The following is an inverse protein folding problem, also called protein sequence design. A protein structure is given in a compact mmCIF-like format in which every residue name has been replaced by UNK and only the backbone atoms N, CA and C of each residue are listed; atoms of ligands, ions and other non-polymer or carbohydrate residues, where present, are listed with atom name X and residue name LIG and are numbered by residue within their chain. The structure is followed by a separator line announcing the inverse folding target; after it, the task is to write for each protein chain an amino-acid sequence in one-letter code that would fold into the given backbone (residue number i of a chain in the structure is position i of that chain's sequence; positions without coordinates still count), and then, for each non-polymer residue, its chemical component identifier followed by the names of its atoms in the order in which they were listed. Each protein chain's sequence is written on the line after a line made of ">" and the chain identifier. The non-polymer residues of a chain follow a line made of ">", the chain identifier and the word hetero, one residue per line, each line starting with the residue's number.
data_IF_434747323565
#
_entry.id   IF_434747323565
#
_cell.length_a   1.000
_cell.length_b   1.000
_cell.length_c   1.000
_cell.angle_alpha   90.00
_cell.angle_beta   90.00
_cell.angle_gamma   90.00
#
_symmetry.space_group_name_H-M   'P 1'
#
loop_
_entity.id
_entity.type
_entity.pdbx_description
1 polymer ?
#
# COMPACT_ATOMS: atom_id res chain seq x y z
N UNK A 1 22.66 6.21 -14.74
CA UNK A 1 21.59 5.21 -14.83
C UNK A 1 20.70 5.13 -16.38
N UNK A 2 20.55 4.38 -17.03
CA UNK A 2 19.42 4.27 -17.92
C UNK A 2 18.78 2.91 -18.17
N UNK A 3 17.30 3.14 -18.45
CA UNK A 3 16.35 2.53 -18.49
C UNK A 3 15.28 2.98 -19.27
N UNK A 4 15.02 1.36 -20.59
CA UNK A 4 14.47 0.68 -21.37
C UNK A 4 12.80 1.38 -21.30
N UNK A 5 12.38 1.87 -20.00
CA UNK A 5 10.93 2.08 -19.59
C UNK A 5 10.88 2.19 -18.11
N UNK A 6 9.35 3.05 -17.70
CA UNK A 6 9.62 3.27 -16.52
C UNK A 6 9.08 2.31 -15.44
N UNK A 7 9.02 0.86 -16.00
CA UNK A 7 8.87 -0.43 -15.08
C UNK A 7 9.81 -0.44 -14.51
N UNK A 8 11.07 -0.23 -15.34
CA UNK A 8 12.30 -1.06 -14.62
C UNK A 8 12.64 -0.01 -13.76
N UNK A 9 12.57 1.21 -13.35
CA UNK A 9 12.34 2.09 -12.27
C UNK A 9 11.60 1.94 -10.97
N UNK A 10 10.69 0.38 -11.12
CA UNK A 10 9.82 0.65 -9.91
C UNK A 10 10.86 -0.41 -8.53
N UNK A 11 10.85 -0.43 -7.89
CA UNK A 11 11.88 -0.36 -6.15
C UNK A 11 12.85 0.37 -6.07
N UNK A 12 13.66 -0.19 -5.51
CA UNK A 12 15.39 0.32 -4.83
C UNK A 12 14.54 1.90 -4.42
N UNK A 13 13.60 1.76 -3.35
CA UNK A 13 13.14 3.35 -3.19
C UNK A 13 14.23 3.03 -1.85
N UNK A 14 14.46 4.44 -1.39
CA UNK A 14 15.36 4.94 -0.46
C UNK A 14 15.03 4.92 1.31
N UNK A 15 15.62 4.59 2.29
CA UNK A 15 15.40 4.46 3.80
C UNK A 15 15.90 5.84 4.13
N UNK A 16 14.76 6.49 4.77
CA UNK A 16 14.90 8.20 5.21
C UNK A 16 14.57 8.35 6.57
N UNK A 17 15.71 8.69 7.66
CA UNK A 17 15.83 9.09 8.92
C UNK A 17 14.85 10.07 8.88
N UNK A 18 14.40 9.80 10.21
CA UNK A 18 13.16 10.56 10.74
C UNK A 18 13.83 11.30 12.28
N UNK A 19 14.19 12.72 11.86
CA UNK A 19 15.10 13.32 12.63
C UNK A 19 14.43 14.05 14.06
N UNK A 20 13.51 15.18 13.32
CA UNK A 20 12.49 16.02 14.09
C UNK A 20 11.18 15.64 14.70
N UNK A 21 10.41 14.64 13.89
CA UNK A 21 9.34 14.29 14.31
C UNK A 21 8.50 13.44 15.47
N UNK A 22 10.10 12.60 16.10
CA UNK A 22 10.14 11.58 17.19
C UNK A 22 11.13 12.35 18.57
N UNK A 23 11.84 13.59 17.83
CA UNK A 23 12.91 13.85 18.65
C UNK A 23 14.74 13.18 18.57
N UNK A 24 15.30 14.24 19.32
CA UNK A 24 16.52 13.77 18.95
C UNK A 24 17.04 12.34 18.88
N UNK A 25 16.73 11.70 20.22
CA UNK A 25 16.81 10.17 20.28
C UNK A 25 16.47 9.15 19.82
N UNK A 26 15.16 9.43 18.69
CA UNK A 26 14.21 8.56 18.22
C UNK A 26 15.69 7.67 16.85
N UNK A 27 15.28 6.51 17.00
CA UNK A 27 16.40 5.72 15.61
C UNK A 27 15.09 4.99 14.89
N UNK A 28 14.15 6.08 14.37
CA UNK A 28 13.35 5.61 13.73
C UNK A 28 13.18 5.99 11.89
N UNK A 29 13.59 5.24 11.69
CA UNK A 29 13.54 5.41 9.44
C UNK A 29 12.20 4.86 9.13
N UNK A 30 11.88 5.21 7.88
CA UNK A 30 10.53 4.97 6.73
C UNK A 30 11.12 4.17 5.19
N UNK A 31 10.47 4.04 5.00
CA UNK A 31 10.93 2.98 3.32
C UNK A 31 10.05 4.21 2.88
N UNK A 32 10.71 4.81 1.74
CA UNK A 32 9.95 5.74 0.83
C UNK A 32 9.07 5.07 -0.47
N UNK A 33 8.22 4.28 -0.27
CA UNK A 33 7.63 3.69 -1.69
C UNK A 33 7.12 4.80 -2.42
N UNK A 34 6.86 6.11 -2.24
CA UNK A 34 6.37 7.46 -2.85
C UNK A 34 7.11 7.37 -4.00
N UNK A 35 8.44 7.01 -4.15
CA UNK A 35 9.65 7.32 -5.31
C UNK A 35 9.26 6.04 -6.31
N UNK A 36 8.72 5.36 -6.29
CA UNK A 36 8.34 4.57 -7.07
C UNK A 36 7.56 5.55 -8.02
N UNK A 37 7.40 4.80 -9.78
CA UNK A 37 6.98 5.96 -10.52
C UNK A 37 5.48 6.58 -10.11
N UNK A 38 4.67 5.64 -10.36
CA UNK A 38 3.32 6.01 -10.12
C UNK A 38 3.39 6.28 -8.57
N UNK A 39 3.90 6.80 -7.88
CA UNK A 39 4.11 6.97 -6.71
C UNK A 39 3.40 6.43 -5.59
N UNK A 40 3.39 5.17 -5.80
CA UNK A 40 3.40 4.18 -4.49
C UNK A 40 3.87 2.97 -4.77
N UNK A 41 3.67 2.38 -3.35
CA UNK A 41 4.36 0.91 -2.80
C UNK A 41 3.05 -0.30 -3.87
N UNK A 42 2.02 0.33 -4.58
CA UNK A 42 1.41 -0.86 -5.07
C UNK A 42 1.49 -0.88 -6.57
N UNK A 43 2.76 0.52 -7.05
CA UNK A 43 3.53 -0.42 -8.19
C UNK A 43 3.88 -1.87 -8.89
N UNK A 44 4.72 -1.74 -7.36
CA UNK A 44 5.93 -3.21 -7.20
C UNK A 44 4.48 -4.41 -7.37
N UNK A 45 3.38 -4.26 -6.55
CA UNK A 45 2.10 -5.61 -7.17
C UNK A 45 1.72 -5.47 -8.33
N UNK A 46 1.42 -4.32 -9.11
CA UNK A 46 0.93 -3.79 -10.07
C UNK A 46 1.88 -4.63 -11.35
N UNK A 47 3.05 -4.64 -11.53
CA UNK A 47 3.89 -5.28 -12.14
C UNK A 47 3.93 -6.80 -12.27
N UNK A 48 4.13 -6.84 -10.74
CA UNK A 48 4.57 -8.88 -10.23
C UNK A 48 3.33 -9.00 -11.00
N UNK A 49 1.86 -8.72 -10.29
CA UNK A 49 1.11 -9.42 -10.61
C UNK A 49 0.60 -9.94 -12.48
N UNK A 50 0.84 -8.84 -13.10
CA UNK A 50 0.84 -8.49 -14.31
C UNK A 50 1.58 -10.14 -15.02
N UNK A 51 3.07 -9.63 -14.41
CA UNK A 51 4.33 -10.55 -15.26
C UNK A 51 3.88 -11.89 -14.93
N UNK A 52 2.99 -11.97 -13.48
CA UNK A 52 2.95 -13.54 -13.11
C UNK A 52 1.70 -14.16 -14.15
N UNK A 53 0.88 -13.29 -14.38
CA UNK A 53 -0.64 -13.25 -15.39
C UNK A 53 0.37 -13.50 -16.54
N UNK A 54 1.39 -13.06 -17.16
CA UNK A 54 1.86 -13.33 -18.90
C UNK A 54 2.52 -14.30 -18.44
N UNK A 55 3.10 -14.82 -17.70
CA UNK A 55 4.03 -16.22 -17.22
C UNK A 55 2.89 -17.34 -17.17
N UNK A 56 2.23 -17.48 -16.34
CA UNK A 56 1.31 -18.17 -16.09
C UNK A 56 0.31 -18.42 -17.78
N UNK A 57 0.31 -17.65 -18.54
CA UNK A 57 -0.48 -17.38 -19.66
C UNK A 57 -2.56 -16.91 -19.57
N UNK A 58 -2.38 -16.39 -18.07
CA UNK A 58 -3.96 -16.22 -17.73
C UNK A 58 -4.34 -14.35 -18.75
N UNK A 59 -3.09 -13.90 -18.56
CA UNK A 59 -3.21 -13.02 -19.07
C UNK A 59 -2.36 -13.21 -20.70
N UNK A 60 -3.27 -12.98 -22.06
CA UNK A 60 -2.51 -12.67 -22.90
C UNK A 60 -2.37 -11.59 -23.60
N UNK A 61 -1.51 -11.12 -24.75
CA UNK A 61 -0.63 -9.75 -25.08
C UNK A 61 -1.90 -9.22 -25.22
N UNK A 62 -2.41 -7.75 -25.76
CA UNK A 62 -3.41 -6.93 -25.79
C UNK A 62 -4.81 -7.72 -25.24
N UNK A 63 -4.58 -8.52 -24.23
CA UNK A 63 -5.57 -8.54 -23.20
C UNK A 63 -6.22 -7.69 -22.38
N UNK A 64 -7.56 -7.81 -21.50
CA UNK A 64 -8.24 -6.76 -20.70
C UNK A 64 -7.84 -6.96 -19.25
N UNK A 65 -7.59 -6.47 -18.87
CA UNK A 65 -7.26 -6.12 -16.98
C UNK A 65 -8.78 -5.49 -16.82
N UNK A 66 -9.31 -6.37 -15.61
CA UNK A 66 -10.41 -5.97 -15.00
C UNK A 66 -10.27 -6.12 -13.33
N UNK A 67 -10.07 -4.86 -12.45
CA UNK A 67 -9.83 -4.64 -11.08
C UNK A 67 -10.95 -3.99 -10.40
N UNK A 68 -11.20 -4.13 -9.50
CA UNK A 68 -12.47 -3.12 -8.40
C UNK A 68 -11.32 -2.92 -7.36
N UNK A 69 -11.22 -1.73 -7.92
CA UNK A 69 -10.47 -0.73 -7.30
C UNK A 69 -10.20 0.95 -7.61
N UNK A 70 -10.04 1.64 -6.68
CA UNK A 70 -10.18 3.17 -6.52
C UNK A 70 -8.60 3.63 -6.59
N UNK A 71 -7.72 3.16 -5.64
CA UNK A 71 -7.04 2.83 -4.96
C UNK A 71 -5.79 3.34 -6.22
N UNK A 72 -4.42 3.49 -5.33
CA UNK A 72 -3.32 3.15 -5.88
C UNK A 72 -3.00 2.42 -6.68
N UNK A 73 -3.59 1.06 -6.40
CA UNK A 73 -3.41 -0.30 -7.07
C UNK A 73 -3.94 0.16 -8.73
N UNK A 74 -5.00 0.69 -8.76
CA UNK A 74 -5.80 1.29 -9.83
C UNK A 74 -4.57 1.90 -10.90
N UNK A 75 -3.80 2.79 -10.27
CA UNK A 75 -2.90 3.80 -10.79
C UNK A 75 -1.91 3.05 -11.59
N UNK A 76 -1.07 1.81 -10.11
CA UNK A 76 0.28 1.30 -10.56
C UNK A 76 -0.50 -0.12 -11.57
N UNK A 77 -1.76 -0.46 -11.90
CA UNK A 77 -2.17 -1.35 -13.36
C UNK A 77 -2.35 -0.09 -14.60
N UNK A 78 -2.67 1.14 -14.29
CA UNK A 78 -2.72 1.71 -15.15
C UNK A 78 -1.45 2.27 -16.10
N UNK A 79 -0.56 2.51 -15.06
CA UNK A 79 1.11 2.19 -15.19
C UNK A 79 1.06 1.52 -16.68
N UNK A 80 1.09 0.29 -15.93
CA UNK A 80 1.70 -0.82 -16.24
C UNK A 80 1.06 -1.36 -17.91
N UNK A 81 -0.31 -1.30 -17.83
CA UNK A 81 -1.28 -1.38 -18.57
C UNK A 81 -0.63 -0.58 -20.01
N UNK A 82 -0.29 0.71 -19.56
CA UNK A 82 0.05 1.58 -20.60
C UNK A 82 1.23 1.05 -21.54
N UNK A 83 1.81 0.68 -20.19
CA UNK A 83 3.78 0.14 -21.10
C UNK A 83 3.38 -1.14 -21.78
N UNK A 84 2.87 -1.94 -21.02
CA UNK A 84 2.77 -3.21 -21.81
C UNK A 84 2.13 -2.97 -22.70
N UNK A 85 1.01 -2.40 -23.22
CA UNK A 85 0.19 -2.08 -24.01
C UNK A 85 -1.26 -3.11 -23.78
N UNK A 86 -1.64 -3.22 -22.68
CA UNK A 86 -2.70 -4.10 -22.18
C UNK A 86 -4.08 -2.82 -21.76
N UNK A 87 -5.30 -3.34 -22.28
CA UNK A 87 -6.49 -2.65 -21.87
C UNK A 87 -6.90 -2.68 -20.25
N UNK A 88 -7.08 -1.29 -19.76
CA UNK A 88 -7.40 -1.51 -18.47
C UNK A 88 -8.95 -0.85 -18.48
N UNK A 89 -9.74 -1.72 -17.32
CA UNK A 89 -11.24 -1.44 -16.68
C UNK A 89 -11.26 -1.82 -15.64
N UNK A 90 -11.09 -0.41 -14.61
CA UNK A 90 -10.94 0.11 -13.73
C UNK A 90 -12.47 -0.12 -13.13
N UNK A 91 -13.37 -1.03 -12.22
CA UNK A 91 -14.40 -0.99 -11.09
C UNK A 91 -14.59 -0.03 -9.81
N UNK A 92 -15.42 0.89 -9.64
CA UNK A 92 -15.51 1.78 -8.72
C UNK A 92 -16.44 2.44 -8.26
N UNK A 93 -17.07 2.52 -7.14
CA UNK A 93 -18.28 3.59 -6.96
C UNK A 93 -18.15 4.76 -7.13
N UNK A 94 -18.91 5.28 -8.16
CA UNK A 94 -19.10 6.76 -8.51
C UNK A 94 -18.79 7.66 -7.85
N UNK A 95 -18.76 8.00 -6.52
CA UNK A 95 -18.42 8.53 -5.74
C UNK A 95 -17.15 8.60 -5.41
N UNK A 96 -16.56 8.14 -5.40
CA UNK A 96 -14.66 8.07 -5.58
C UNK A 96 -13.97 9.48 -6.53
N UNK A 97 -13.09 9.87 -5.65
CA UNK A 97 -12.73 11.46 -6.16
C UNK A 97 -12.00 11.31 -7.72
N UNK A 98 -12.46 12.18 -8.21
CA UNK A 98 -12.29 12.98 -9.74
C UNK A 98 -11.29 12.98 -10.21
N UNK A 99 -9.82 13.34 -8.98
CA UNK A 99 -8.78 13.38 -9.14
C UNK A 99 -8.04 12.21 -9.31
N UNK A 100 -8.12 11.08 -8.73
CA UNK A 100 -7.84 9.57 -8.89
C UNK A 100 -8.45 9.61 -10.60
N UNK A 101 -9.30 9.58 -10.26
CA UNK A 101 -10.08 9.13 -12.03
C UNK A 101 -9.37 9.61 -12.85
N UNK A 102 -9.10 11.53 -12.88
CA UNK A 102 -7.86 11.47 -14.25
C UNK A 102 -6.94 11.36 -14.49
N UNK A 103 -6.36 10.55 -13.04
CA UNK A 103 -4.40 10.29 -13.20
C UNK A 103 -4.68 8.91 -13.74
N UNK A 104 -5.71 7.97 -13.24
CA UNK A 104 -5.82 6.61 -14.09
C UNK A 104 -6.35 6.81 -15.99
N UNK A 105 -7.39 7.59 -15.93
CA UNK A 105 -7.30 8.07 -17.56
C UNK A 105 -6.08 8.60 -18.22
N UNK A 106 -5.43 9.35 -17.58
CA UNK A 106 -4.33 9.59 -18.41
C UNK A 106 -3.20 8.45 -18.70
N UNK A 107 -3.48 7.86 -18.21
CA UNK A 107 -2.87 6.02 -18.32
C UNK A 107 -3.59 5.66 -19.43
N UNK A 108 -4.66 5.88 -19.82
CA UNK A 108 -5.21 5.60 -20.82
C UNK A 108 -6.70 3.87 -19.91
N UNK A 109 -6.66 3.95 -18.95
CA UNK A 109 -7.65 3.50 -18.30
C UNK A 109 -8.78 3.45 -18.65
N UNK A 110 -9.97 3.20 -18.76
CA UNK A 110 -11.59 3.27 -18.84
C UNK A 110 -11.91 3.02 -17.47
N UNK A 111 -13.44 3.14 -17.37
CA UNK A 111 -14.34 2.92 -15.74
C UNK A 111 -15.60 2.53 -16.22
N UNK A 112 -16.10 1.41 -15.13
CA UNK A 112 -17.21 1.28 -15.04
C UNK A 112 -17.69 1.60 -13.46
N UNK A 113 -18.64 2.50 -13.26
CA UNK A 113 -19.10 3.06 -12.50
C UNK A 113 -20.18 2.33 -11.62
N UNK A 114 -20.23 1.95 -10.59
CA UNK A 114 -21.25 1.62 -9.97
C UNK A 114 -21.80 2.37 -8.77
N UNK A 115 -23.24 2.08 -8.53
CA UNK A 115 -23.52 3.16 -7.89
C UNK A 115 -22.98 3.21 -6.12
N UNK A 116 -22.87 4.42 -5.52
CA UNK A 116 -22.15 4.80 -4.35
C UNK A 116 -22.94 3.76 -2.95
N UNK A 117 -23.92 3.78 -3.17
CA UNK A 117 -24.56 2.67 -2.23
C UNK A 117 -24.52 1.45 -1.91
N UNK A 118 -23.61 0.98 -3.02
CA UNK A 118 -23.60 -0.74 -3.21
C UNK A 118 -21.82 -0.78 -2.54
N UNK A 119 -21.00 0.49 -2.60
CA UNK A 119 -19.99 0.07 -2.33
C UNK A 119 -19.09 -0.46 -2.47
N UNK A 120 -17.97 -1.28 -1.91
CA UNK A 120 -16.88 -2.16 -2.76
C UNK A 120 -17.32 -3.23 -2.86
N UNK A 121 -18.05 -4.01 -2.22
CA UNK A 121 -18.99 -5.23 -2.88
C UNK A 121 -19.74 -5.43 -4.13
N UNK A 122 -19.95 -3.77 -4.47
CA UNK A 122 -21.02 -3.66 -5.72
C UNK A 122 -19.51 -3.18 -6.68
N UNK A 123 -18.98 -3.22 -6.68
CA UNK A 123 -17.49 -3.04 -7.12
C UNK A 123 -17.07 -4.63 -7.65
N UNK A 124 -17.01 -5.34 -6.84
CA UNK A 124 -16.28 -6.92 -7.08
C UNK A 124 -17.33 -7.40 -7.68
N UNK A 125 -19.07 -7.29 -7.37
CA UNK A 125 -19.53 -8.24 -7.61
C UNK A 125 -19.75 -7.69 -9.38
N UNK A 126 -19.79 -6.59 -10.26
CA UNK A 126 -19.96 -5.72 -10.94
C UNK A 126 -18.56 -6.27 -12.27
N UNK A 127 -17.05 -6.08 -11.54
CA UNK A 127 -15.74 -6.41 -12.09
C UNK A 127 -16.09 -8.19 -12.15
N UNK A 128 -16.48 -8.92 -11.46
CA UNK A 128 -16.54 -10.65 -11.95
C UNK A 128 -17.76 -10.69 -13.12
N UNK A 129 -18.96 -9.34 -13.32
CA UNK A 129 -19.73 -10.07 -14.00
C UNK A 129 -19.41 -9.64 -15.43
N UNK A 130 -18.38 -8.20 -15.31
CA UNK A 130 -17.60 -7.94 -17.01
C UNK A 130 -16.67 -8.66 -17.46
N UNK A 131 -15.92 -9.82 -16.55
CA UNK A 131 -14.76 -10.76 -16.46
C UNK A 131 -15.45 -12.29 -16.98
N UNK A 132 -16.70 -12.28 -16.52
CA UNK A 132 -17.49 -13.69 -16.96
C UNK A 132 -17.95 -12.87 -18.37
N UNK A 133 -18.27 -11.71 -18.85
CA UNK A 133 -18.87 -10.88 -19.99
C UNK A 133 -17.65 -10.32 -20.98
N UNK A 134 -16.39 -10.19 -20.75
CA UNK A 134 -15.05 -10.11 -21.74
C UNK A 134 -14.17 -11.36 -21.96
N UNK A 135 -14.24 -11.94 -22.75
CA UNK A 135 -13.54 -13.06 -23.38
C UNK A 135 -12.11 -13.25 -22.98
N UNK A 136 -11.15 -13.84 -22.51
CA UNK A 136 -9.71 -13.28 -22.55
C UNK A 136 -9.43 -12.32 -21.40
N UNK A 137 -10.44 -12.07 -20.62
CA UNK A 137 -10.18 -11.06 -19.58
C UNK A 137 -9.31 -11.52 -18.29
N UNK A 138 -8.45 -10.66 -17.57
CA UNK A 138 -8.22 -11.21 -16.61
C UNK A 138 -8.61 -10.11 -14.99
N UNK A 139 -8.30 -10.65 -13.91
CA UNK A 139 -8.58 -10.10 -12.72
C UNK A 139 -7.44 -10.15 -11.82
N UNK A 140 -6.52 -9.38 -11.57
CA UNK A 140 -5.86 -9.58 -10.77
C UNK A 140 -6.01 -10.14 -9.43
N UNK A 141 -7.01 -9.73 -8.62
CA UNK A 141 -7.52 -10.19 -7.06
C UNK A 141 -5.88 -9.95 -5.74
N UNK A 142 -5.63 -8.45 -5.76
CA UNK A 142 -5.03 -8.16 -5.02
C UNK A 142 -4.77 -8.79 -4.14
N UNK A 143 -5.65 -8.92 -3.20
CA UNK A 143 -5.99 -9.51 -1.55
C UNK A 143 -5.74 -10.46 -1.76
N UNK A 144 -5.55 -11.63 -2.79
CA UNK A 144 -5.35 -12.83 -2.53
C UNK A 144 -4.36 -13.52 -3.62
N UNK A 145 -3.60 -12.38 -4.73
CA UNK A 145 -2.68 -13.26 -5.13
C UNK A 145 -1.53 -13.62 -4.88
N UNK A 146 -1.14 -14.84 -4.68
CA UNK A 146 0.49 -14.45 -4.14
C UNK A 146 1.90 -13.96 -4.59
N UNK A 147 1.69 -13.75 -5.98
CA UNK A 147 2.25 -12.51 -6.34
C UNK A 147 2.63 -11.74 -5.73
N UNK A 148 1.66 -10.78 -4.65
CA UNK A 148 1.70 -9.73 -3.81
C UNK A 148 2.48 -10.20 -3.04
N UNK A 149 2.57 -11.36 -2.65
CA UNK A 149 3.68 -11.22 -1.14
C UNK A 149 5.27 -11.47 -1.90
N UNK A 150 5.16 -12.14 -2.90
CA UNK A 150 6.39 -12.64 -3.51
C UNK A 150 7.15 -11.30 -3.91
N UNK A 151 6.51 -10.52 -4.68
CA UNK A 151 7.18 -9.40 -5.28
C UNK A 151 7.77 -8.34 -4.01
N UNK A 152 7.51 -8.78 -2.56
CA UNK A 152 7.96 -8.05 -1.44
C UNK A 152 9.25 -8.85 -0.89
N UNK A 153 9.06 -10.54 -1.23
CA UNK A 153 10.29 -11.32 -0.66
C UNK A 153 11.09 -10.90 -1.83
N UNK A 154 11.20 -10.96 -2.59
CA UNK A 154 11.85 -10.78 -3.44
C UNK A 154 12.46 -9.16 -3.88
N UNK A 155 11.97 -8.35 -3.82
CA UNK A 155 12.72 -7.09 -3.74
C UNK A 155 12.43 -6.11 -2.56
N UNK A 156 11.48 -5.43 -2.16
CA UNK A 156 11.23 -5.29 -0.48
C UNK A 156 12.01 -5.23 0.56
N UNK A 157 11.99 -6.44 1.10
CA UNK A 157 12.73 -7.10 1.79
C UNK A 157 14.20 -7.40 1.62
N UNK A 158 14.72 -7.74 0.40
CA UNK A 158 16.20 -7.33 -0.12
C UNK A 158 16.65 -6.17 0.10
N UNK A 159 15.94 -4.75 -0.32
CA UNK A 159 16.06 -3.63 -0.66
C UNK A 159 16.31 -3.23 1.07
N UNK A 160 15.79 -3.71 2.54
CA UNK A 160 15.72 -3.61 3.35
C UNK A 160 16.79 -4.15 4.54
N UNK A 161 16.82 -5.41 3.99
CA UNK A 161 18.08 -6.32 4.67
C UNK A 161 19.69 -5.51 4.32
N UNK A 162 19.56 -4.65 2.30
CA UNK A 162 20.71 -4.50 1.95
C UNK A 162 21.26 -2.86 3.13
N UNK A 163 20.34 -1.99 3.52
CA UNK A 163 20.50 -0.72 3.97
C UNK A 163 20.35 -0.73 5.42
N UNK A 164 20.29 -2.27 5.97
CA UNK A 164 20.32 -2.12 7.49
C UNK A 164 21.31 -3.60 7.30
N UNK A 165 22.17 -3.71 7.62
CA UNK A 165 22.86 -5.22 7.70
C UNK A 165 22.99 -5.38 9.22
N UNK A 166 23.22 -4.27 10.07
CA UNK A 166 23.10 -4.35 11.67
C UNK A 166 21.63 -4.75 12.52
N UNK A 167 20.68 -4.91 11.42
CA UNK A 167 19.41 -5.96 12.23
C UNK A 167 18.32 -4.23 11.89
N UNK A 168 17.04 -4.66 12.32
CA UNK A 168 16.28 -3.82 13.08
C UNK A 168 15.20 -4.58 14.43
N UNK A 169 15.48 -3.71 15.35
CA UNK A 169 14.41 -4.29 16.14
C UNK A 169 12.91 -4.37 15.87
N UNK A 170 12.44 -3.48 15.15
CA UNK A 170 10.99 -3.46 15.43
C UNK A 170 10.62 -2.61 14.24
N UNK A 171 9.67 -3.54 13.54
CA UNK A 171 9.01 -3.20 11.81
C UNK A 171 7.23 -2.63 12.71
N UNK A 172 6.94 -1.54 11.92
CA UNK A 172 5.58 -1.31 12.16
C UNK A 172 4.96 -0.66 10.88
N UNK A 173 3.64 -1.42 10.63
CA UNK A 173 3.54 -0.93 9.10
C UNK A 173 2.08 -1.47 9.40
N UNK A 174 1.10 -0.33 8.30
CA UNK A 174 -0.11 -0.53 7.73
C UNK A 174 -0.31 -2.26 6.84
N UNK A 175 -1.53 -2.42 6.88
CA UNK A 175 -2.33 -3.24 6.55
C UNK A 175 -3.33 -2.88 5.54
N UNK A 176 -3.50 -2.91 4.36
CA UNK A 176 -3.87 -2.98 3.31
C UNK A 176 -4.37 -4.50 2.88
N UNK A 177 -3.47 -4.98 1.96
CA UNK A 177 -3.44 -5.84 1.42
C UNK A 177 -2.91 -7.03 2.34
N UNK A 178 -2.33 -6.97 2.88
CA UNK A 178 -1.45 -7.76 3.88
C UNK A 178 0.01 -7.93 3.41
N UNK A 179 -0.16 -8.40 2.04
CA UNK A 179 0.97 -9.02 1.02
C UNK A 179 2.46 -8.22 1.70
N UNK A 180 2.70 -7.02 1.47
CA UNK A 180 4.22 -6.40 1.95
C UNK A 180 4.22 -6.96 2.94
N UNK A 181 3.78 -6.31 4.06
CA UNK A 181 3.70 -7.01 5.71
C UNK A 181 4.02 -8.06 5.79
N UNK A 182 3.28 -8.87 5.27
CA UNK A 182 3.75 -10.80 5.12
C UNK A 182 5.15 -10.64 4.49
N UNK A 183 5.57 -10.13 3.70
CA UNK A 183 6.20 -10.93 2.50
C UNK A 183 7.91 -10.19 3.45
N UNK A 184 7.85 -8.82 4.08
CA UNK A 184 8.74 -8.62 4.64
C UNK A 184 8.99 -9.08 5.90
N UNK A 185 8.15 -9.14 6.52
CA UNK A 185 8.12 -10.10 7.58
C UNK A 185 8.87 -11.44 7.76
N UNK A 186 8.51 -12.26 6.78
CA UNK A 186 8.93 -13.52 6.84
C UNK A 186 10.29 -13.59 6.95
N UNK A 187 10.90 -12.88 5.58
CA UNK A 187 12.17 -12.38 5.15
C UNK A 187 13.49 -12.05 6.43
N UNK A 188 12.63 -10.61 6.90
CA UNK A 188 13.36 -9.97 8.14
C UNK A 188 13.35 -11.03 9.46
N UNK A 189 12.39 -11.40 9.97
CA UNK A 189 12.17 -12.38 10.56
C UNK A 189 13.45 -13.87 11.14
N UNK A 190 13.64 -13.90 9.81
CA UNK A 190 14.22 -15.05 9.14
C UNK A 190 16.16 -14.38 9.52
N UNK A 191 16.25 -13.42 9.02
CA UNK A 191 17.38 -12.99 9.81
C UNK A 191 17.87 -12.12 10.58
N UNK A 192 16.75 -11.47 11.31
CA UNK A 192 16.96 -10.75 12.45
C UNK A 192 15.87 -11.04 13.35
N UNK A 193 15.94 -12.52 14.66
CA UNK A 193 15.06 -13.69 15.03
C UNK A 193 14.38 -12.64 16.20
N UNK A 194 14.93 -11.74 16.34
CA UNK A 194 14.87 -10.56 17.75
C UNK A 194 13.27 -9.51 17.18
N UNK A 195 13.16 -9.48 16.00
CA UNK A 195 12.91 -8.42 15.29
C UNK A 195 11.15 -8.69 15.59
N UNK A 196 11.02 -7.67 16.27
CA UNK A 196 9.22 -7.05 16.36
C UNK A 196 8.90 -7.15 15.15
N UNK A 197 7.27 -7.33 15.03
CA UNK A 197 6.46 -6.85 14.09
C UNK A 197 4.75 -6.79 14.46
N UNK A 198 4.92 -5.27 14.15
CA UNK A 198 3.19 -4.95 14.64
C UNK A 198 2.82 -4.43 13.29
N UNK A 199 1.34 -4.43 13.05
CA UNK A 199 0.28 -4.19 12.14
C UNK A 199 -0.02 -3.34 12.48
N UNK A 200 -0.57 -2.09 11.59
CA UNK A 200 -1.18 -0.48 12.34
C UNK A 200 -2.68 -0.95 11.23
N UNK A 201 -3.83 -0.81 12.01
CA UNK A 201 -4.83 -0.86 11.24
C UNK A 201 -5.82 0.16 11.78
N UNK A 202 -7.20 0.61 11.40
CA UNK A 202 -7.93 1.95 11.79
C UNK A 202 -8.87 1.55 13.09
N UNK A 203 -8.80 2.07 14.41
CA UNK A 203 -9.73 2.23 15.27
C UNK A 203 -10.84 1.73 15.06
N UNK A 204 -11.36 2.34 14.04
CA UNK A 204 -13.00 2.02 13.85
C UNK A 204 -13.35 0.82 13.17
N UNK A 205 -12.22 0.15 12.12
CA UNK A 205 -12.42 -0.88 11.69
C UNK A 205 -11.09 -2.53 12.16
N UNK A 206 -11.16 -2.43 13.44
CA UNK A 206 -10.09 -3.20 13.85
C UNK A 206 -10.39 -5.00 13.72
N UNK A 207 -10.26 -5.18 12.52
CA UNK A 207 -10.72 -6.64 11.80
C UNK A 207 -9.46 -7.49 12.76
N UNK A 208 -8.17 -7.07 12.24
CA UNK A 208 -6.88 -8.05 12.92
C UNK A 208 -6.58 -8.03 14.21
N UNK A 209 -7.36 -7.15 15.22
CA UNK A 209 -8.17 -7.08 16.39
C UNK A 209 -8.99 -8.37 16.77
N UNK A 210 -9.85 -8.79 16.00
CA UNK A 210 -11.07 -9.02 16.06
C UNK A 210 -12.29 -8.48 16.22
N UNK A 211 -12.12 -7.10 16.32
CA UNK A 211 -13.26 -6.43 16.34
C UNK A 211 -14.24 -6.50 14.61
N UNK A 212 -15.48 -5.71 14.68
CA UNK A 212 -16.13 -5.78 13.82
C UNK A 212 -15.74 -4.46 12.61
N UNK A 213 -15.98 -4.96 11.23
CA UNK A 213 -15.82 -4.20 10.28
C UNK A 213 -16.55 -2.57 9.92
N UNK A 214 -15.93 -1.26 9.86
CA UNK A 214 -17.15 -0.08 9.72
C UNK A 214 -16.39 0.37 8.78
N UNK A 215 -16.87 1.45 8.24
CA UNK A 215 -16.06 2.64 7.23
C UNK A 215 -15.46 3.61 7.82
N UNK A 216 -14.29 4.05 7.77
CA UNK A 216 -13.20 5.06 8.16
C UNK A 216 -12.20 5.92 7.26
N UNK A 217 -11.95 6.88 7.41
CA UNK A 217 -11.60 7.52 6.54
C UNK A 217 -9.63 7.16 6.08
N UNK A 218 -9.17 6.93 6.71
CA UNK A 218 -7.56 6.14 6.32
C UNK A 218 -7.71 5.79 5.36
N UNK A 219 -7.39 6.15 4.30
CA UNK A 219 -7.15 5.15 2.62
C UNK A 219 -5.89 4.80 2.89
N UNK A 220 -5.89 3.21 2.57
CA UNK A 220 -5.06 2.37 1.57
C UNK A 220 -4.86 1.14 3.28
N UNK A 221 -5.31 1.73 4.25
CA UNK A 221 -5.22 0.35 4.93
C UNK A 221 -7.04 0.06 5.31
N UNK A 222 -6.91 -0.64 6.41
CA UNK A 222 -8.22 -1.67 6.71
C UNK A 222 -9.38 -1.91 5.82
N UNK A 223 -8.71 -2.71 5.15
CA UNK A 223 -9.75 -3.39 4.19
C UNK A 223 -11.34 -3.70 4.78
N UNK A 224 -11.72 -3.71 5.64
CA UNK A 224 -13.11 -4.51 6.29
C UNK A 224 -12.83 -5.83 6.50
N UNK A 225 -12.25 -6.57 6.04
CA UNK A 225 -11.74 -7.93 6.30
C UNK A 225 -10.43 -8.17 6.55
N UNK A 226 -9.87 -9.56 6.77
CA UNK A 226 -8.62 -10.09 7.46
C UNK A 226 -8.37 -10.76 5.59
N UNK A 227 -7.15 -10.25 4.68
CA UNK A 227 -7.01 -10.09 3.08
C UNK A 227 -6.20 -11.79 2.96
N UNK A 228 -6.05 -12.73 2.60
CA UNK A 228 -5.88 -14.13 2.50
C UNK A 228 -3.90 -13.74 2.43
N UNK A 229 -3.89 -12.74 1.75
CA UNK A 229 -2.12 -12.18 1.76
C UNK A 229 -1.76 -11.99 3.25
N UNK A 230 -2.30 -11.71 4.37
CA UNK A 230 -1.76 -11.53 5.39
C UNK A 230 -1.47 -12.41 6.51
N UNK A 231 -0.83 -13.08 6.57
CA UNK A 231 0.07 -14.08 7.41
C UNK A 231 0.06 -13.41 8.97
N UNK A 232 -1.28 -13.85 9.54
CA UNK A 232 -0.98 -12.92 10.79
C UNK A 232 0.31 -14.00 11.98
N UNK A 233 0.57 -15.05 11.87
CA UNK A 233 1.59 -16.07 12.57
C UNK A 233 2.34 -14.81 12.58
N UNK A 234 2.96 -13.63 11.53
CA UNK A 234 4.27 -12.99 11.70
C UNK A 234 3.99 -12.20 12.83
N UNK A 235 3.07 -11.46 13.15
CA UNK A 235 2.49 -10.59 14.27
C UNK A 235 3.28 -10.41 15.36
N UNK A 236 3.91 -9.51 16.48
CA UNK A 236 3.94 -9.63 17.58
C UNK A 236 2.74 -8.86 18.58
N UNK A 237 1.91 -8.02 17.53
CA UNK A 237 0.79 -7.47 17.95
C UNK A 237 0.07 -6.55 16.84
N UNK A 238 -0.57 -5.97 17.59
CA UNK A 238 -1.55 -4.61 16.24
C UNK A 238 -1.76 -3.24 17.16
N UNK A 239 -1.67 -2.54 16.08
CA UNK A 239 -1.70 -1.01 16.82
C UNK A 239 -2.95 -0.37 16.19
N UNK A 240 -4.17 0.11 16.68
CA UNK A 240 -5.04 0.75 16.19
C UNK A 240 -4.66 2.36 16.19
N UNK A 241 -5.06 2.92 15.42
CA UNK A 241 -4.62 4.39 15.16
C UNK A 241 -6.24 4.92 14.43
N UNK A 242 -6.48 6.55 15.72
CA UNK A 242 -7.75 6.53 14.59
C UNK A 242 -7.09 8.20 13.24
N UNK A 243 -8.30 8.41 12.91
CA UNK A 243 -7.97 9.18 11.39
C UNK A 243 -7.43 10.59 12.30
N UNK A 244 -7.76 11.03 13.20
CA UNK A 244 -7.06 12.66 13.55
C UNK A 244 -6.04 12.48 13.61
N UNK A 245 -5.17 11.41 14.72
CA UNK A 245 -3.63 11.43 14.15
C UNK A 245 -2.89 10.73 13.50
N UNK A 246 -3.96 10.00 12.56
CA UNK A 246 -3.22 9.96 11.10
C UNK A 246 -3.22 11.01 10.00
N UNK A 247 -4.00 11.44 10.04
CA UNK A 247 -4.08 12.99 9.40
C UNK A 247 -3.06 14.18 9.83
N UNK A 248 -2.56 14.20 11.57
CA UNK A 248 -1.84 14.87 12.22
C UNK A 248 -0.36 14.49 11.72
N UNK A 249 -0.23 13.51 11.69
CA UNK A 249 1.57 12.93 12.03
C UNK A 249 1.73 12.76 10.22
N UNK A 250 0.66 12.94 9.25
CA UNK A 250 1.13 13.03 7.44
C UNK A 250 1.41 14.63 7.52
N UNK A 251 0.35 15.81 8.45
CA UNK A 251 0.83 16.78 7.90
C UNK A 251 2.09 17.07 8.89
N UNK A 252 2.22 16.56 10.20
CA UNK A 252 3.86 16.82 11.03
C UNK A 252 5.38 16.42 10.13
N UNK A 253 4.60 15.25 9.01
CA UNK A 253 5.86 15.03 8.25
C UNK A 253 6.31 15.51 7.69
N UNK A 254 5.50 16.28 7.21
CA UNK A 254 5.39 17.29 5.76
C UNK A 254 5.86 18.87 6.29
N UNK A 255 5.73 19.07 7.35
CA UNK A 255 6.34 20.15 7.99
C UNK A 255 7.58 20.26 8.85
N UNK A 256 7.66 18.79 9.39
CA UNK A 256 9.30 18.82 10.18
C UNK A 256 10.13 17.83 9.55
N UNK A 257 9.81 17.14 8.60
CA UNK A 257 10.82 16.19 8.09
C UNK A 257 10.47 16.43 6.35
N UNK A 258 9.73 17.87 6.06
CA UNK A 258 9.65 17.89 3.92
C UNK A 258 9.03 16.34 3.64
N UNK A 259 8.85 15.73 3.88
CA UNK A 259 8.08 14.10 3.51
C UNK A 259 6.40 14.76 3.77
N UNK A 260 6.24 14.82 2.51
CA UNK A 260 4.62 15.34 1.92
C UNK A 260 4.07 13.50 1.35
N UNK A 261 3.07 12.73 2.45
CA UNK A 261 2.89 11.78 2.87
C UNK A 261 1.49 11.38 2.56
N UNK A 262 0.60 10.29 2.38
CA UNK A 262 -0.62 9.98 2.51
C UNK A 262 -0.84 9.88 3.66
N UNK A 263 -2.45 9.47 4.39
CA UNK A 263 -3.05 9.18 5.33
C UNK A 263 -2.78 8.51 5.67
N UNK A 264 -2.44 6.58 5.40
CA UNK A 264 -1.92 5.48 6.09
C UNK A 264 -0.68 5.91 6.09
N UNK A 265 0.18 6.37 5.26
CA UNK A 265 1.88 6.69 6.09
C UNK A 265 1.91 7.74 7.69
N UNK A 266 0.89 8.52 7.55
CA UNK A 266 0.09 9.02 8.67
C UNK A 266 0.10 8.05 9.36
N UNK A 267 -0.59 7.15 9.65
CA UNK A 267 -1.22 6.24 10.44
C UNK A 267 -0.23 5.56 11.01
N UNK A 268 0.92 4.56 10.15
CA UNK A 268 1.87 4.61 10.82
C UNK A 268 2.99 5.32 11.46
N UNK A 269 3.30 6.41 11.10
CA UNK A 269 3.91 7.46 11.87
C UNK A 269 2.92 7.78 12.90
N UNK A 270 1.73 7.64 13.52
CA UNK A 270 1.29 7.87 14.51
C UNK A 270 1.37 6.78 15.45
N UNK A 271 1.19 5.47 14.71
CA UNK A 271 1.37 4.08 15.60
C UNK A 271 3.05 3.86 15.72
N UNK A 272 3.61 4.43 15.39
CA UNK A 272 5.55 4.95 15.81
C UNK A 272 5.46 5.60 17.23
N UNK A 273 4.82 6.75 16.82
CA UNK A 273 4.77 7.61 18.33
C UNK A 273 4.13 6.78 19.27
N UNK A 274 3.09 6.14 19.45
CA UNK A 274 1.97 5.17 20.50
C UNK A 274 3.64 3.89 21.25
N UNK A 275 3.98 3.53 20.27
CA UNK A 275 4.47 2.44 20.44
C UNK A 275 5.99 3.23 20.65
N UNK A 276 6.81 3.70 20.53
CA UNK A 276 8.04 4.42 21.07
C UNK A 276 8.69 4.35 22.69
N UNK A 277 7.65 4.94 23.65
CA UNK A 277 7.40 5.15 25.42
C UNK A 277 7.71 3.80 25.71
N UNK A 278 7.66 2.28 24.70
CA UNK A 278 7.44 1.50 25.32
C UNK A 278 8.50 0.42 24.82
N UNK A 279 9.67 0.53 23.93
CA UNK A 279 10.89 0.35 23.72
C UNK A 279 11.72 1.01 24.36
N UNK A 280 13.31 -0.08 24.52
CA UNK A 280 14.04 0.57 24.76
C UNK A 280 15.02 1.38 23.73
N UNK A 281 15.22 2.74 25.00
CA UNK A 281 16.04 3.19 24.27
C UNK A 281 17.13 3.28 22.94
N UNK A 282 17.03 3.52 21.82
CA UNK A 282 17.93 3.57 20.62
C UNK A 282 17.37 2.27 19.77
N UNK A 283 16.35 1.83 20.17
CA UNK A 283 15.48 0.85 19.67
C UNK A 283 15.28 1.25 17.65
N UNK A 284 15.93 0.46 17.17
CA UNK A 284 15.91 0.80 15.44
C UNK A 284 14.46 0.71 14.82
N UNK A 285 13.66 1.36 14.59
CA UNK A 285 12.14 1.48 14.27
C UNK A 285 12.33 1.45 12.82
N UNK A 286 11.59 -0.04 12.18
CA UNK A 286 11.61 1.24 10.53
C UNK A 286 9.68 0.90 10.38
N UNK A 287 9.47 1.91 9.67
CA UNK A 287 7.95 2.22 8.99
C UNK A 287 7.94 2.50 7.02
N UNK A 288 6.58 2.63 6.68
CA UNK A 288 6.16 2.47 5.85
C UNK A 288 5.77 4.39 5.17
N UNK A 289 6.58 4.53 4.52
CA UNK A 289 5.95 5.99 3.67
C UNK A 289 5.24 4.84 2.16
N UNK A 290 3.97 4.99 2.26
CA UNK A 290 3.23 4.31 1.00
C UNK A 290 3.27 5.19 0.11
N UNK A 291 2.57 5.71 -0.09
CA UNK A 291 2.33 6.85 -1.42
C UNK A 291 2.47 8.37 -1.01
N UNK A 292 2.54 8.76 -2.21
CA UNK A 292 2.72 10.59 -1.89
C UNK A 292 1.31 11.53 -1.38
N UNK A 293 1.06 12.40 -0.84
CA UNK A 293 0.41 13.47 0.15
C UNK A 293 -0.30 13.89 -1.39
N UNK A 294 -0.04 14.24 -2.45
CA UNK A 294 -0.87 15.23 -2.99
C UNK A 294 -1.98 14.58 -4.02
N UNK A 295 -1.83 13.18 -3.92
CA UNK A 295 -3.46 12.50 -3.95
C UNK A 295 -4.51 13.12 -2.96
N UNK A 296 -4.25 13.54 -1.67
CA UNK A 296 -5.44 13.66 -0.59
C UNK A 296 -5.47 15.61 -0.51
N UNK A 297 -4.89 16.20 -1.11
CA UNK A 297 -5.00 17.51 -0.73
C UNK A 297 -6.24 17.76 -1.04
N UNK A 298 -7.43 17.20 -1.59
CA UNK A 298 -9.00 17.57 -1.76
C UNK A 298 -9.53 16.72 -0.71
N UNK A 299 -9.39 15.97 0.03
CA UNK A 299 -9.79 15.03 1.19
C UNK A 299 -10.25 15.60 1.96
N UNK A 300 -11.02 16.23 2.33
CA UNK A 300 -11.42 16.61 4.02
C UNK A 300 -11.11 16.52 4.90
N UNK A 301 -10.41 17.40 5.84
CA UNK A 301 -9.52 17.22 7.23
C UNK A 301 -8.61 17.18 6.70
N UNK A 302 -7.74 16.81 5.92
CA UNK A 302 -6.62 16.44 5.54
C UNK A 302 -5.85 17.60 5.98
N UNK A 303 -6.37 18.55 4.64
CA UNK A 303 -5.23 20.45 5.30
C UNK A 303 -6.20 20.52 6.44
N UNK A 304 -5.43 21.59 6.55
CA UNK A 304 -5.90 22.71 7.84
C UNK A 304 -6.85 23.64 6.52
N UNK A 305 -8.27 24.02 6.83
CA UNK A 305 -9.17 25.05 6.33
C UNK A 305 -8.79 26.49 5.88
#
# INVERSE_FOLDING_TARGET
>A
MAFDNVLQTIGNTPHIRINRLFGAGANVWVKSERGNPGGSIKDRIALAMVEDAEKSGALQPGGTIIEPTSGNTGVGLAMVAAVKGYKLILVMPDSMSIERRRLMLAYGASFDLTPREKGMKGAIARAEELHAQTPGSWIPQQFENPANIDIHVRTTAQEILADFPGGLDVLITGVGTGGHLTGVARVLKAQFPNLKVFAVEPTQSPVISGGAPAPHPIQGIGAGFIPKNLDTSVLDGVIQVDAEPAREYARRSAREEGLLVGISSGATLAAIAQKLPELPAGSRVLGFNYDTGERYLSVEGFLPA
#
